data_IF_712550370723
#
_entry.id   IF_712550370723
#
_cell.length_a   1.000
_cell.length_b   1.000
_cell.length_c   1.000
_cell.angle_alpha   90.00
_cell.angle_beta   90.00
_cell.angle_gamma   90.00
#
_symmetry.space_group_name_H-M   'P 1'
#
loop_
_entity.id
_entity.type
_entity.pdbx_description
1 polymer ?
#
# COMPACT_ATOMS: atom_id res chain seq x y z
N UNK A 1 -0.40 2.27 -14.05
CA UNK A 1 0.18 2.77 -13.92
C UNK A 1 -0.14 4.35 -13.67
N UNK A 2 0.13 4.74 -12.59
CA UNK A 2 -0.09 6.29 -11.85
C UNK A 2 0.65 7.11 -11.18
N UNK A 3 0.72 8.48 -11.71
CA UNK A 3 1.60 9.86 -11.35
C UNK A 3 1.07 9.69 -10.06
N UNK A 4 1.84 10.42 -9.32
CA UNK A 4 1.79 10.40 -7.74
C UNK A 4 2.28 12.03 -7.33
N UNK A 5 1.45 13.18 -6.87
CA UNK A 5 2.10 14.07 -6.31
C UNK A 5 2.46 14.51 -4.73
N UNK A 6 2.92 14.42 -4.11
CA UNK A 6 2.80 14.24 -2.67
C UNK A 6 3.65 15.45 -2.47
N UNK A 7 2.14 16.46 -1.12
CA UNK A 7 2.63 17.95 -0.86
C UNK A 7 3.84 17.51 0.24
N UNK A 8 4.93 19.01 0.37
CA UNK A 8 5.78 18.75 1.05
C UNK A 8 5.90 18.17 2.63
N UNK A 9 6.00 17.34 3.01
CA UNK A 9 6.43 16.85 4.23
C UNK A 9 5.22 15.77 4.66
N UNK A 10 4.53 16.02 3.98
CA UNK A 10 3.55 14.66 3.81
C UNK A 10 3.72 13.35 3.62
N UNK A 11 2.55 12.51 3.88
CA UNK A 11 3.22 11.31 3.38
C UNK A 11 1.88 11.12 2.56
N UNK A 12 2.87 9.54 1.15
CA UNK A 12 1.95 9.52 -0.13
C UNK A 12 1.00 8.64 0.28
N UNK A 13 0.97 7.76 1.67
CA UNK A 13 0.15 6.45 2.35
C UNK A 13 0.39 6.11 3.31
N UNK A 14 -0.13 5.26 4.13
CA UNK A 14 -0.20 4.56 5.36
C UNK A 14 1.35 3.58 5.13
N UNK A 15 2.05 3.29 6.04
CA UNK A 15 2.93 2.45 6.00
C UNK A 15 2.48 0.75 5.67
N UNK A 16 2.32 -0.07 4.57
CA UNK A 16 1.33 -0.91 4.24
C UNK A 16 1.99 -1.87 3.40
N UNK A 17 1.92 -3.26 3.09
CA UNK A 17 2.40 -4.02 1.61
C UNK A 17 1.12 -4.93 1.25
N UNK A 18 1.45 -5.60 -0.07
CA UNK A 18 0.40 -5.90 -0.98
C UNK A 18 0.81 -7.73 -1.06
N UNK A 19 -0.20 -8.55 -1.01
CA UNK A 19 -0.20 -9.58 -0.99
C UNK A 19 -0.52 -10.05 -2.28
N UNK A 20 -1.00 -9.48 -3.44
CA UNK A 20 -1.17 -10.22 -4.50
C UNK A 20 -0.09 -9.01 -5.71
N UNK A 21 -0.33 -7.65 -5.58
CA UNK A 21 0.53 -6.99 -6.32
C UNK A 21 2.17 -6.92 -6.10
N UNK A 22 2.80 -6.52 -6.92
CA UNK A 22 3.80 -6.12 -7.26
C UNK A 22 4.07 -5.00 -7.75
N UNK A 23 4.89 -3.70 -6.50
CA UNK A 23 4.47 -2.79 -7.54
C UNK A 23 6.41 -1.94 -7.38
N UNK A 24 6.18 -0.86 -8.71
CA UNK A 24 7.40 -0.43 -8.99
C UNK A 24 7.17 1.20 -8.86
N UNK A 25 8.43 1.74 -7.89
CA UNK A 25 8.48 3.17 -8.26
C UNK A 25 9.53 4.11 -8.68
N UNK A 26 9.34 4.93 -9.18
CA UNK A 26 10.14 5.95 -10.17
C UNK A 26 9.83 7.03 -9.74
N UNK A 27 11.36 7.45 -9.23
CA UNK A 27 11.07 8.75 -8.11
C UNK A 27 11.44 10.09 -9.67
N UNK A 28 10.76 10.51 -9.82
CA UNK A 28 10.75 11.68 -11.20
C UNK A 28 10.94 12.99 -10.66
N UNK A 29 11.33 13.73 -9.39
CA UNK A 29 11.11 15.02 -9.07
C UNK A 29 11.33 15.19 -7.13
N UNK A 30 12.10 15.74 -7.01
CA UNK A 30 12.20 15.84 -5.63
C UNK A 30 12.47 14.85 -4.42
N UNK A 31 12.45 15.22 -3.29
CA UNK A 31 13.18 13.97 -2.40
C UNK A 31 12.39 13.91 -1.35
N UNK A 32 12.75 12.92 -0.57
CA UNK A 32 11.94 12.41 0.71
C UNK A 32 12.77 11.22 1.21
N UNK A 33 12.23 10.49 2.10
CA UNK A 33 12.49 9.29 2.73
C UNK A 33 11.33 8.17 2.37
N UNK A 34 11.76 7.18 2.26
CA UNK A 34 11.22 5.46 2.41
C UNK A 34 11.23 5.04 3.55
N UNK A 35 10.22 4.56 4.37
CA UNK A 35 10.16 3.51 5.34
C UNK A 35 10.08 1.96 4.72
N UNK A 36 10.77 1.01 5.30
CA UNK A 36 11.16 -0.27 4.78
C UNK A 36 10.85 -1.26 5.72
N UNK A 37 11.04 -2.85 6.17
CA UNK A 37 11.14 -3.24 7.17
C UNK A 37 12.65 -3.55 7.83
N UNK A 38 13.46 -2.56 7.00
CA UNK A 38 15.06 -2.33 7.57
C UNK A 38 15.32 -0.73 8.06
N UNK A 39 14.08 -0.20 7.91
CA UNK A 39 14.15 1.55 8.56
C UNK A 39 14.10 2.52 7.26
N UNK A 40 14.53 3.60 7.69
CA UNK A 40 14.06 4.50 6.57
C UNK A 40 15.49 4.95 6.36
N UNK A 41 15.67 5.21 5.07
CA UNK A 41 16.52 5.57 3.93
C UNK A 41 16.32 6.78 3.13
N UNK A 42 17.11 7.81 2.54
CA UNK A 42 16.91 8.85 1.49
C UNK A 42 16.33 8.28 0.53
N UNK A 43 15.29 10.09 -0.86
CA UNK A 43 14.85 8.80 -1.78
C UNK A 43 15.13 10.00 -2.45
N UNK A 44 15.79 10.03 -3.79
CA UNK A 44 15.69 11.67 -4.83
C UNK A 44 15.47 10.97 -5.73
N UNK A 45 15.52 12.16 -6.41
CA UNK A 45 15.33 11.88 -8.07
C UNK A 45 16.12 11.05 -8.86
N UNK A 46 15.46 10.21 -9.72
CA UNK A 46 15.96 8.89 -10.33
C UNK A 46 16.02 7.55 -9.37
N UNK A 47 15.67 7.60 -8.37
CA UNK A 47 15.64 6.14 -7.71
C UNK A 47 14.47 5.65 -7.91
N UNK A 48 15.06 4.03 -8.58
CA UNK A 48 13.74 3.23 -8.46
C UNK A 48 13.41 2.43 -7.51
N UNK A 49 12.57 2.15 -6.76
CA UNK A 49 12.25 0.89 -6.33
C UNK A 49 11.50 -0.04 -6.86
N UNK A 50 11.47 -1.20 -6.09
CA UNK A 50 10.65 -2.47 -6.45
C UNK A 50 10.47 -3.24 -5.09
N UNK A 51 9.11 -3.58 -5.13
CA UNK A 51 8.53 -4.08 -3.63
C UNK A 51 7.90 -5.52 -4.12
N UNK A 52 8.08 -6.80 -4.00
CA UNK A 52 7.61 -8.20 -3.99
C UNK A 52 6.36 -8.00 -3.40
N UNK A 53 5.55 -8.64 -3.38
CA UNK A 53 4.07 -8.90 -2.29
C UNK A 53 4.72 -9.64 -1.30
N UNK A 54 3.98 -9.40 -0.13
CA UNK A 54 4.64 -9.64 1.49
C UNK A 54 5.07 -9.03 2.27
N UNK A 55 5.41 -8.98 3.94
CA UNK A 55 5.78 -8.14 4.20
C UNK A 55 6.79 -7.64 4.34
N UNK A 56 8.21 -8.21 3.24
CA UNK A 56 9.31 -7.36 3.18
C UNK A 56 9.11 -6.78 2.51
N UNK A 57 8.19 -6.37 1.16
CA UNK A 57 7.84 -5.35 0.37
C UNK A 57 7.06 -4.31 0.79
N UNK A 58 7.25 -4.19 2.27
CA UNK A 58 6.25 -3.35 2.95
C UNK A 58 6.75 -1.85 2.89
N UNK A 59 6.24 -0.43 2.80
CA UNK A 59 7.02 0.78 2.55
C UNK A 59 5.88 2.10 3.03
N UNK A 60 6.27 2.85 3.05
CA UNK A 60 5.87 4.35 3.09
C UNK A 60 6.98 5.27 2.47
N UNK A 61 6.49 6.13 1.72
CA UNK A 61 6.92 7.12 0.98
C UNK A 61 6.46 8.14 1.55
N UNK A 62 7.38 9.77 2.15
CA UNK A 62 7.36 10.85 2.50
C UNK A 62 8.10 11.97 2.11
N UNK A 63 7.59 12.92 1.42
CA UNK A 63 8.12 13.64 1.26
C UNK A 63 9.20 14.96 1.76
N UNK A 64 10.40 15.25 1.56
CA UNK A 64 11.06 15.80 2.17
C UNK A 64 10.15 17.21 2.52
N UNK A 65 10.75 18.17 3.80
CA UNK A 65 9.48 19.00 4.15
C UNK A 65 9.49 20.41 3.36
N UNK A 66 10.32 20.70 2.25
CA UNK A 66 10.85 21.77 1.33
C UNK A 66 10.39 21.71 0.16
N UNK A 67 10.00 20.48 -0.64
CA UNK A 67 9.60 20.41 -1.94
C UNK A 67 8.66 19.05 -2.32
N UNK A 68 7.76 19.33 -3.16
CA UNK A 68 7.09 18.54 -3.71
C UNK A 68 7.48 17.19 -4.09
N UNK A 69 7.14 16.09 -3.76
CA UNK A 69 7.57 14.61 -4.18
C UNK A 69 6.74 14.47 -5.58
N UNK A 70 7.63 13.72 -6.67
CA UNK A 70 6.77 13.01 -7.77
C UNK A 70 6.90 11.73 -8.25
N UNK A 71 6.37 10.55 -8.28
CA UNK A 71 6.84 9.86 -8.81
C UNK A 71 6.02 8.78 -9.60
N UNK A 72 6.42 7.90 -10.13
CA UNK A 72 5.30 6.86 -11.04
C UNK A 72 5.19 5.54 -10.07
N UNK A 73 3.56 5.14 -10.04
CA UNK A 73 3.58 3.93 -9.44
C UNK A 73 3.34 2.80 -11.24
N UNK A 74 4.06 1.80 -10.57
CA UNK A 74 3.74 0.70 -11.53
C UNK A 74 3.53 -0.82 -10.83
N UNK A 75 1.99 -0.82 -11.21
CA UNK A 75 1.88 -2.36 -9.90
C UNK A 75 1.57 -3.37 -10.97
N UNK A 76 1.63 -4.50 -11.21
CA UNK A 76 1.16 -5.80 -11.56
C UNK A 76 -0.15 -5.82 -11.72
N UNK A 77 -1.33 -5.53 -10.85
CA UNK A 77 -2.92 -5.14 -10.96
C UNK A 77 -3.16 -6.08 -11.19
N UNK A 78 -3.67 -7.11 -9.92
CA UNK A 78 -4.66 -8.22 -11.04
C UNK A 78 -5.76 -7.84 -10.22
N UNK A 79 -6.67 -8.97 -10.65
CA UNK A 79 -8.21 -8.65 -10.01
C UNK A 79 -8.37 -8.73 -8.88
N UNK A 80 -8.13 -9.16 -8.08
CA UNK A 80 -8.03 -8.68 -6.67
C UNK A 80 -6.74 -8.53 -5.53
N UNK A 81 -7.01 -8.14 -4.84
CA UNK A 81 -5.32 -7.86 -3.72
C UNK A 81 -6.06 -8.22 -2.67
N UNK A 82 -5.16 -8.41 -1.57
CA UNK A 82 -5.14 -8.17 0.23
C UNK A 82 -4.20 -6.80 0.41
N UNK A 83 -4.09 -5.39 0.94
CA UNK A 83 -3.21 -4.67 1.32
C UNK A 83 -3.30 -4.85 2.85
N UNK A 84 -2.22 -4.55 3.70
CA UNK A 84 -2.09 -4.70 5.36
C UNK A 84 -0.88 -3.38 5.50
N UNK A 85 -2.01 -3.16 7.00
CA UNK A 85 -1.20 -1.68 7.41
C UNK A 85 -0.77 -2.01 8.61
N UNK A 86 0.47 -3.05 8.98
CA UNK A 86 0.58 -2.78 10.29
C UNK A 86 0.85 -2.16 11.14
N UNK A 87 0.89 -0.63 10.71
CA UNK A 87 1.23 0.76 11.67
C UNK A 87 -0.54 0.44 12.57
N UNK A 88 -2.13 0.42 11.81
CA UNK A 88 -3.10 0.58 12.31
C UNK A 88 -3.82 -0.79 12.41
N UNK A 89 -3.46 -1.95 12.18
CA UNK A 89 -3.95 -2.94 12.31
C UNK A 89 -5.02 -3.50 11.13
N UNK A 90 -5.29 -2.54 10.48
CA UNK A 90 -6.13 -2.81 8.76
C UNK A 90 -5.77 -3.81 8.07
N UNK A 91 -6.99 -4.04 7.29
CA UNK A 91 -6.95 -4.97 6.10
C UNK A 91 -7.91 -3.92 4.88
N UNK A 92 -6.95 -4.30 3.59
CA UNK A 92 -7.84 -3.46 2.15
C UNK A 92 -8.15 -4.51 1.50
N UNK A 93 -9.24 -4.68 1.35
CA UNK A 93 -9.72 -5.56 0.21
C UNK A 93 -10.37 -4.61 -1.23
N UNK A 94 -9.90 -5.40 -2.42
CA UNK A 94 -9.91 -4.43 -3.22
C UNK A 94 -10.05 -5.93 -4.24
N UNK A 95 -11.32 -5.52 -5.31
CA UNK A 95 -11.73 -6.46 -6.16
C UNK A 95 -11.76 -5.41 -7.55
N UNK A 96 -11.17 -5.52 -8.71
CA UNK A 96 -10.64 -4.32 -9.26
C UNK A 96 -11.30 -4.88 -10.99
N UNK A 97 -12.69 -5.16 -11.21
CA UNK A 97 -13.71 -5.03 -12.27
C UNK A 97 -14.63 -4.22 -12.44
N UNK A 98 -15.16 -4.42 -13.05
CA UNK A 98 -16.82 -3.76 -13.03
C UNK A 98 -17.32 -4.41 -12.10
N UNK A 99 -18.32 -3.94 -11.59
CA UNK A 99 -18.91 -3.95 -9.94
C UNK A 99 -17.73 -4.16 -8.98
N UNK A 100 -16.92 -4.32 -8.64
CA UNK A 100 -15.74 -4.29 -8.02
C UNK A 100 -15.78 -3.36 -6.51
N UNK A 101 -14.98 -3.58 -6.08
CA UNK A 101 -14.91 -2.26 -4.81
C UNK A 101 -13.39 -2.75 -4.12
N UNK A 102 -13.21 -1.53 -3.21
CA UNK A 102 -12.23 -1.13 -2.27
C UNK A 102 -12.94 -1.24 -1.21
N UNK A 103 -12.24 -1.51 0.33
CA UNK A 103 -12.96 -1.36 1.38
C UNK A 103 -11.95 -1.73 2.39
N UNK A 104 -11.64 -1.08 3.63
CA UNK A 104 -10.66 -1.02 4.88
C UNK A 104 -11.83 -1.75 6.07
N UNK A 105 -11.15 -2.56 6.57
CA UNK A 105 -11.19 -3.04 7.89
C UNK A 105 -10.02 -3.17 9.12
N UNK A 106 -10.78 -3.02 10.42
CA UNK A 106 -10.06 -3.51 11.30
C UNK A 106 -9.78 -4.81 11.07
N UNK A 107 -8.67 -5.53 11.46
CA UNK A 107 -8.39 -6.93 11.62
C UNK A 107 -9.29 -7.41 12.69
N UNK A 108 -9.02 -6.41 14.02
CA UNK A 108 -9.51 -6.27 15.53
C UNK A 108 -11.09 -6.91 15.31
N UNK A 109 -12.01 -6.38 14.18
CA UNK A 109 -13.26 -6.59 14.27
C UNK A 109 -13.37 -7.72 13.43
N UNK A 110 -12.88 -8.66 13.01
CA UNK A 110 -12.79 -10.07 12.37
C UNK A 110 -13.67 -10.50 12.90
N UNK A 111 -15.20 -11.33 12.26
CA UNK A 111 -15.98 -11.84 12.63
C UNK A 111 -15.80 -13.39 12.90
N UNK A 112 -16.77 -13.77 13.87
CA UNK A 112 -16.89 -16.20 13.52
C UNK A 112 -17.52 -16.25 12.24
N UNK A 113 -16.75 -17.36 11.58
CA UNK A 113 -17.11 -18.03 10.36
C UNK A 113 -18.85 -17.96 10.25
N UNK A 114 -18.99 -18.64 11.18
CA UNK A 114 -20.96 -18.85 11.59
C UNK A 114 -21.75 -17.45 11.59
N UNK A 115 -20.87 -16.20 12.05
CA UNK A 115 -22.21 -15.26 12.55
C UNK A 115 -23.17 -15.07 11.25
N UNK A 116 -24.13 -14.68 11.97
CA UNK A 116 -25.39 -14.42 11.19
C UNK A 116 -25.81 -15.58 10.17
N UNK A 117 -24.86 -16.70 10.11
CA UNK A 117 -25.12 -17.91 8.78
C UNK A 117 -25.98 -19.02 9.86
N UNK A 118 -26.71 -19.65 8.84
CA UNK A 118 -27.45 -20.79 9.28
C UNK A 118 -26.68 -22.01 10.27
N UNK A 119 -27.11 -22.45 10.91
CA UNK A 119 -26.52 -23.81 11.64
C UNK A 119 -26.23 -24.94 10.52
N UNK A 120 -25.45 -25.29 10.56
CA UNK A 120 -24.83 -26.60 9.40
C UNK A 120 -26.25 -27.67 9.51
N UNK A 121 -26.46 -28.01 8.80
CA UNK A 121 -27.23 -29.47 8.57
C UNK A 121 -27.00 -30.29 9.99
N UNK A 122 -27.55 -30.98 10.71
CA UNK A 122 -27.26 -31.17 11.63
C UNK A 122 -26.95 -33.29 11.63
#
# INVERSE_FOLDING_TARGET
MSLWEVPPGEAAYPYHYHLGDEELLVVLEGSGRMRTPSGWRDVAEGDVFSFLPGEDGAHQLVAAEDATLRFLAISTSGSADLTFYPDSGKLGASIRRPGGFRELYRRSDAVDYWLDEHPPPG
#
